data_IF_916507659919
#
_entry.id   IF_916507659919
#
_cell.length_a   1.000
_cell.length_b   1.000
_cell.length_c   1.000
_cell.angle_alpha   90.00
_cell.angle_beta   90.00
_cell.angle_gamma   90.00
#
_symmetry.space_group_name_H-M   'P 1'
#
loop_
_entity.id
_entity.type
_entity.pdbx_description
1 polymer ?
#
# COMPACT_ATOMS: atom_id res chain seq x y z
N UNK A 1 -50.18 -30.12 21.95
CA UNK A 1 -48.85 -30.63 22.21
C UNK A 1 -49.22 -31.26 23.12
N UNK A 2 -48.49 -32.29 23.66
CA UNK A 2 -48.37 -32.74 24.90
C UNK A 2 -46.98 -32.47 25.29
N UNK A 3 -46.80 -32.25 27.09
CA UNK A 3 -45.64 -32.13 26.98
C UNK A 3 -44.42 -32.66 26.92
N UNK A 4 -44.54 -33.87 26.74
CA UNK A 4 -43.51 -34.82 26.34
C UNK A 4 -42.67 -34.69 24.78
N UNK A 5 -43.45 -34.31 24.03
CA UNK A 5 -43.42 -34.15 22.52
C UNK A 5 -42.79 -32.65 22.35
N UNK A 6 -42.97 -32.02 23.36
CA UNK A 6 -42.09 -30.40 23.82
C UNK A 6 -40.92 -30.75 24.05
N UNK A 7 -40.35 -31.48 25.56
CA UNK A 7 -39.48 -31.55 26.02
C UNK A 7 -38.39 -32.97 24.95
N UNK A 8 -38.67 -33.82 24.46
CA UNK A 8 -38.15 -34.69 23.23
C UNK A 8 -37.86 -33.44 22.29
N UNK A 9 -38.34 -32.40 21.36
CA UNK A 9 -38.30 -32.07 20.09
C UNK A 9 -37.27 -30.67 20.68
N UNK A 10 -37.31 -30.07 21.71
CA UNK A 10 -36.54 -29.14 22.67
C UNK A 10 -35.49 -29.52 22.58
N UNK A 11 -35.34 -30.35 23.59
CA UNK A 11 -33.71 -30.78 24.12
C UNK A 11 -33.32 -31.91 22.83
N UNK A 12 -33.52 -32.58 22.06
CA UNK A 12 -32.89 -33.67 21.11
C UNK A 12 -33.03 -33.40 19.38
N UNK A 13 -33.82 -32.24 19.47
CA UNK A 13 -33.92 -32.38 17.72
C UNK A 13 -32.85 -31.90 17.14
N UNK A 14 -31.92 -30.95 17.75
CA UNK A 14 -30.82 -30.91 16.70
C UNK A 14 -29.83 -31.56 17.39
N UNK A 15 -29.71 -32.03 18.34
CA UNK A 15 -28.39 -33.11 18.40
C UNK A 15 -28.90 -34.15 17.49
N UNK A 16 -29.93 -34.93 18.16
CA UNK A 16 -30.42 -36.49 17.23
C UNK A 16 -30.83 -36.55 15.89
N UNK A 17 -31.44 -35.70 15.46
CA UNK A 17 -31.99 -35.54 14.43
C UNK A 17 -33.88 -35.62 14.62
N UNK A 18 -34.28 -35.26 13.13
CA UNK A 18 -35.67 -35.46 13.26
C UNK A 18 -36.30 -37.18 13.26
N UNK A 19 -34.92 -37.76 12.43
CA UNK A 19 -35.76 -39.29 12.78
C UNK A 19 -35.52 -40.31 13.82
N UNK A 20 -34.81 -39.69 14.70
CA UNK A 20 -34.67 -39.94 15.94
C UNK A 20 -35.74 -39.48 16.79
N UNK A 21 -36.29 -38.24 16.75
CA UNK A 21 -37.23 -37.99 17.38
C UNK A 21 -38.56 -38.59 17.23
N UNK A 22 -38.63 -38.68 15.92
CA UNK A 22 -39.88 -39.39 15.08
C UNK A 22 -39.85 -40.61 15.65
N UNK A 23 -39.01 -41.29 15.89
CA UNK A 23 -38.88 -42.69 16.44
C UNK A 23 -39.31 -42.98 17.74
N UNK A 24 -39.07 -41.99 18.55
CA UNK A 24 -38.96 -41.32 20.32
C UNK A 24 -40.53 -41.42 20.64
N UNK A 25 -40.90 -40.83 19.48
CA UNK A 25 -42.12 -40.08 19.80
C UNK A 25 -43.65 -41.30 18.97
N UNK A 26 -42.85 -41.71 18.28
CA UNK A 26 -43.91 -43.04 17.32
C UNK A 26 -44.84 -42.05 16.17
N UNK A 27 -44.16 -40.93 16.11
CA UNK A 27 -44.67 -40.59 14.60
C UNK A 27 -43.63 -40.02 13.33
N UNK A 28 -44.21 -39.84 12.24
CA UNK A 28 -44.15 -39.37 11.07
C UNK A 28 -42.37 -38.57 11.20
N UNK A 29 -41.49 -39.01 10.01
CA UNK A 29 -40.93 -37.68 10.23
C UNK A 29 -41.11 -36.57 10.05
N UNK A 30 -41.99 -36.11 9.01
CA UNK A 30 -42.91 -35.29 8.56
C UNK A 30 -43.68 -34.64 9.74
N UNK A 31 -44.49 -35.40 10.47
CA UNK A 31 -44.86 -34.87 11.60
C UNK A 31 -44.16 -34.36 12.85
N UNK A 32 -43.00 -34.78 12.56
CA UNK A 32 -41.76 -34.27 13.77
C UNK A 32 -41.22 -32.92 13.14
N UNK A 33 -41.00 -32.93 11.48
CA UNK A 33 -40.65 -31.78 11.41
C UNK A 33 -42.06 -30.69 11.66
N UNK A 34 -42.90 -30.92 11.40
CA UNK A 34 -44.03 -30.09 11.12
C UNK A 34 -44.06 -29.18 13.10
N UNK A 35 -44.23 -29.98 13.64
CA UNK A 35 -43.87 -30.32 15.30
C UNK A 35 -42.95 -29.40 15.81
N UNK A 36 -42.10 -29.43 15.16
CA UNK A 36 -40.38 -28.69 15.50
C UNK A 36 -40.80 -27.79 14.96
N UNK A 37 -40.75 -27.38 14.23
CA UNK A 37 -41.35 -26.26 13.27
C UNK A 37 -42.13 -25.35 14.43
N UNK A 38 -43.28 -26.08 14.61
CA UNK A 38 -44.00 -24.74 15.67
C UNK A 38 -43.86 -24.48 17.20
N UNK A 39 -43.39 -25.26 17.74
CA UNK A 39 -41.86 -25.15 19.01
C UNK A 39 -40.40 -24.14 18.32
N UNK A 40 -40.64 -23.37 17.05
CA UNK A 40 -39.58 -22.80 16.78
C UNK A 40 -38.07 -23.15 17.09
N UNK A 41 -38.42 -24.61 17.35
CA UNK A 41 -37.11 -25.42 17.15
C UNK A 41 -36.12 -25.41 15.55
N UNK A 42 -34.95 -24.91 15.44
CA UNK A 42 -34.54 -25.08 14.69
C UNK A 42 -34.46 -26.41 13.92
N UNK A 43 -34.38 -26.03 12.66
CA UNK A 43 -33.69 -27.82 11.98
C UNK A 43 -31.89 -28.01 12.22
N UNK A 44 -31.83 -28.96 12.26
CA UNK A 44 -30.30 -29.53 12.44
C UNK A 44 -29.54 -29.11 11.81
N UNK A 45 -29.34 -28.79 10.37
CA UNK A 45 -29.05 -27.60 9.11
C UNK A 45 -28.93 -26.47 9.68
N UNK A 46 -30.09 -25.89 10.12
CA UNK A 46 -29.49 -24.48 10.37
C UNK A 46 -29.44 -24.00 11.75
N UNK A 47 -28.99 -25.71 12.71
CA UNK A 47 -28.21 -25.32 13.94
C UNK A 47 -26.82 -25.57 13.37
N UNK A 48 -26.01 -26.75 12.44
CA UNK A 48 -24.93 -26.65 12.64
C UNK A 48 -24.75 -25.43 11.28
N UNK A 49 -25.33 -24.65 10.69
CA UNK A 49 -25.12 -23.36 10.20
C UNK A 49 -24.37 -22.07 11.02
N UNK A 50 -25.34 -22.08 12.19
CA UNK A 50 -25.34 -21.29 12.99
C UNK A 50 -23.55 -21.47 13.90
N UNK A 51 -23.33 -23.04 13.95
CA UNK A 51 -22.71 -23.23 14.89
C UNK A 51 -21.02 -22.78 13.82
N UNK A 52 -21.14 -23.12 12.87
CA UNK A 52 -20.27 -22.65 11.56
C UNK A 52 -19.81 -21.26 11.22
N UNK A 53 -20.99 -20.79 11.12
CA UNK A 53 -20.94 -18.61 11.91
C UNK A 53 -20.23 -18.53 12.68
N UNK A 54 -20.40 -18.73 14.15
CA UNK A 54 -19.91 -18.82 15.47
C UNK A 54 -18.82 -19.09 15.25
N UNK A 55 -18.07 -20.09 14.74
CA UNK A 55 -16.60 -21.11 15.00
C UNK A 55 -15.83 -19.99 13.97
N UNK A 56 -16.31 -19.82 12.54
CA UNK A 56 -15.58 -18.40 11.52
C UNK A 56 -15.81 -17.46 12.82
N UNK A 57 -16.38 -16.73 13.27
CA UNK A 57 -16.34 -15.55 13.78
C UNK A 57 -15.47 -15.88 14.93
N UNK A 58 -15.11 -16.66 15.96
CA UNK A 58 -14.27 -16.44 16.87
C UNK A 58 -12.96 -16.83 16.38
N UNK A 59 -12.71 -17.50 15.66
CA UNK A 59 -11.36 -18.46 15.03
C UNK A 59 -10.71 -18.06 13.78
N UNK A 60 -11.69 -17.35 12.52
CA UNK A 60 -11.10 -17.00 11.77
C UNK A 60 -10.29 -15.97 10.79
N UNK A 61 -10.49 -15.57 12.46
CA UNK A 61 -9.35 -13.54 12.38
C UNK A 61 -7.98 -14.79 12.77
N UNK A 62 -7.61 -15.31 13.83
CA UNK A 62 -6.80 -15.59 14.89
C UNK A 62 -6.00 -17.37 13.76
N UNK A 63 -6.53 -18.23 13.06
CA UNK A 63 -6.42 -19.09 12.38
C UNK A 63 -6.02 -18.66 11.06
N UNK A 64 -5.60 -20.72 9.91
CA UNK A 64 -5.70 -20.26 8.68
C UNK A 64 -7.04 -20.45 8.41
N UNK A 65 -7.74 -20.37 6.86
CA UNK A 65 -8.83 -21.09 6.55
C UNK A 65 -8.68 -22.26 6.36
N UNK A 66 -7.64 -22.72 6.23
CA UNK A 66 -7.75 -23.94 5.90
C UNK A 66 -7.47 -25.08 7.39
N UNK A 67 -6.79 -24.35 8.74
CA UNK A 67 -7.31 -24.96 10.09
C UNK A 67 -8.65 -24.96 10.36
N UNK A 68 -9.41 -23.77 10.56
CA UNK A 68 -10.78 -23.44 10.08
C UNK A 68 -11.75 -24.70 9.29
N UNK A 69 -11.28 -24.97 7.98
CA UNK A 69 -11.63 -25.72 7.49
C UNK A 69 -11.81 -27.23 7.88
N UNK A 70 -10.67 -27.56 8.72
CA UNK A 70 -10.19 -28.67 9.24
C UNK A 70 -11.21 -29.24 10.83
N UNK A 71 -11.32 -28.18 11.34
CA UNK A 71 -11.89 -27.85 12.48
C UNK A 71 -13.41 -27.94 12.01
N UNK A 72 -13.65 -27.48 11.47
CA UNK A 72 -15.24 -27.69 10.50
C UNK A 72 -15.90 -29.10 10.07
N UNK A 73 -14.78 -29.85 9.22
CA UNK A 73 -15.06 -30.81 8.67
C UNK A 73 -15.64 -30.49 7.15
N UNK A 74 -15.26 -29.01 6.49
CA UNK A 74 -15.66 -28.39 4.97
C UNK A 74 -14.60 -28.24 4.69
N UNK A 75 -15.18 -27.37 3.45
CA UNK A 75 -14.33 -26.90 2.29
C UNK A 75 -13.21 -25.62 2.69
N UNK A 76 -12.00 -25.68 2.59
CA UNK A 76 -11.71 -24.24 2.86
C UNK A 76 -12.66 -22.86 1.92
N UNK A 77 -12.90 -23.92 0.86
CA UNK A 77 -13.57 -22.48 -0.12
C UNK A 77 -15.02 -22.21 0.25
N UNK A 78 -15.79 -23.38 0.93
CA UNK A 78 -16.54 -22.49 1.99
C UNK A 78 -16.75 -21.89 3.11
N UNK A 79 -15.21 -22.38 3.82
CA UNK A 79 -15.05 -20.81 5.06
C UNK A 79 -14.73 -20.25 4.42
N UNK A 80 -13.84 -19.77 3.39
CA UNK A 80 -13.79 -17.81 2.72
C UNK A 80 -15.64 -17.40 2.55
N UNK A 81 -16.18 -18.62 1.57
CA UNK A 81 -17.76 -17.73 1.02
C UNK A 81 -18.72 -17.60 2.57
N UNK A 82 -18.37 -18.55 3.54
CA UNK A 82 -19.04 -17.86 5.10
C UNK A 82 -19.04 -16.80 5.63
N UNK A 83 -17.08 -16.78 5.49
CA UNK A 83 -16.76 -15.34 6.06
C UNK A 83 -17.25 -14.32 5.26
N UNK A 84 -17.45 -14.18 4.17
CA UNK A 84 -17.31 -12.92 3.34
C UNK A 84 -18.77 -12.91 3.55
N UNK A 85 -19.99 -13.71 3.61
CA UNK A 85 -21.34 -13.18 3.78
C UNK A 85 -21.90 -12.99 5.22
N UNK A 86 -20.49 -13.63 6.09
CA UNK A 86 -21.18 -12.65 7.46
C UNK A 86 -20.22 -11.91 8.05
N UNK A 87 -19.64 -11.07 7.00
CA UNK A 87 -18.77 -9.87 7.27
C UNK A 87 -17.35 -10.26 8.23
N UNK A 88 -16.90 -11.34 8.18
CA UNK A 88 -15.38 -11.42 8.94
C UNK A 88 -14.61 -11.45 7.75
N UNK A 89 -13.88 -10.45 7.58
CA UNK A 89 -12.84 -10.07 7.04
C UNK A 89 -11.24 -11.01 7.71
N UNK A 90 -10.59 -11.77 7.26
CA UNK A 90 -9.53 -12.51 7.72
C UNK A 90 -8.62 -11.19 8.23
N UNK A 91 -8.72 -10.84 9.68
CA UNK A 91 -7.48 -10.35 9.61
C UNK A 91 -6.18 -10.47 9.56
N UNK A 92 -5.45 -9.76 8.22
CA UNK A 92 -4.03 -10.14 7.44
C UNK A 92 -3.18 -10.75 8.67
N UNK A 93 -3.18 -12.12 8.48
CA UNK A 93 -2.23 -12.76 9.01
C UNK A 93 -0.83 -12.41 8.92
N UNK A 94 0.19 -12.85 9.22
CA UNK A 94 1.77 -12.93 9.09
C UNK A 94 2.23 -13.36 7.94
N UNK A 95 1.13 -14.10 7.02
CA UNK A 95 1.61 -14.37 5.52
C UNK A 95 1.28 -12.96 4.73
N UNK A 96 0.93 -11.71 5.18
CA UNK A 96 1.02 -10.57 4.58
C UNK A 96 2.65 -10.50 4.30
N UNK A 97 3.08 -10.44 5.54
CA UNK A 97 4.65 -10.23 5.57
C UNK A 97 4.76 -10.71 4.77
N UNK A 98 5.08 -11.02 3.50
CA UNK A 98 5.83 -11.64 2.41
C UNK A 98 7.69 -11.07 2.98
N UNK A 99 7.88 -12.77 2.99
CA UNK A 99 9.07 -13.22 3.48
C UNK A 99 10.56 -12.21 2.53
N UNK A 100 9.65 -11.23 1.22
CA UNK A 100 10.43 -10.82 0.16
C UNK A 100 11.01 -9.71 0.18
N UNK A 101 10.01 -8.72 1.31
CA UNK A 101 10.90 -7.43 1.72
C UNK A 101 10.54 -7.25 3.08
N UNK A 102 11.53 -6.19 3.79
CA UNK A 102 10.79 -5.58 5.44
C UNK A 102 9.42 -5.03 4.98
N UNK A 103 8.47 -5.74 5.43
CA UNK A 103 7.28 -5.15 5.34
C UNK A 103 7.20 -4.06 6.48
N UNK A 104 7.10 -3.63 7.47
CA UNK A 104 7.26 -2.77 8.37
C UNK A 104 8.06 -1.73 7.72
N UNK A 105 8.87 -1.73 6.52
CA UNK A 105 9.75 -0.40 6.33
C UNK A 105 9.08 1.15 6.56
N UNK A 106 7.76 0.80 6.28
CA UNK A 106 7.38 2.73 6.30
C UNK A 106 6.18 2.64 7.46
N UNK A 107 6.60 1.90 8.08
CA UNK A 107 5.70 1.88 9.53
C UNK A 107 6.55 2.99 10.14
N UNK A 108 7.56 3.46 9.97
CA UNK A 108 8.61 4.45 11.28
C UNK A 108 9.46 5.38 9.87
N UNK A 109 9.18 6.22 9.92
CA UNK A 109 10.18 7.51 9.49
C UNK A 109 11.54 7.82 9.22
N UNK A 110 12.38 6.95 8.66
CA UNK A 110 13.78 7.37 8.63
C UNK A 110 14.00 8.32 7.17
N UNK A 111 15.16 8.55 6.79
CA UNK A 111 15.79 8.98 6.13
C UNK A 111 15.52 8.44 4.54
N UNK A 112 16.06 7.06 4.77
CA UNK A 112 15.38 6.37 3.79
C UNK A 112 14.16 5.96 3.11
N UNK A 113 13.19 5.65 4.27
CA UNK A 113 11.92 5.18 3.73
C UNK A 113 11.40 6.82 3.33
N UNK A 114 11.88 7.96 3.66
CA UNK A 114 11.44 9.23 3.33
C UNK A 114 11.71 9.27 2.07
N UNK A 115 13.27 8.98 1.58
CA UNK A 115 13.53 9.48 -0.31
C UNK A 115 12.88 8.12 -1.01
N UNK A 116 12.93 6.81 -0.72
CA UNK A 116 12.11 5.73 -1.17
C UNK A 116 10.63 5.91 -1.27
N UNK A 117 9.73 6.70 -0.54
CA UNK A 117 8.35 7.17 -0.75
C UNK A 117 8.75 8.38 -1.77
N UNK A 118 9.67 9.46 -1.50
CA UNK A 118 9.81 10.65 -3.04
C UNK A 118 9.74 9.55 -4.07
N UNK A 119 10.75 8.35 -4.36
CA UNK A 119 10.89 8.48 -5.75
C UNK A 119 9.77 7.35 -5.78
N UNK A 120 8.96 6.78 -5.05
CA UNK A 120 7.71 5.79 -5.36
C UNK A 120 6.83 6.71 -6.00
N UNK A 121 6.80 8.51 -5.44
CA UNK A 121 5.89 9.38 -5.42
C UNK A 121 6.18 9.64 -7.27
N UNK A 122 7.63 9.66 -7.42
CA UNK A 122 7.88 9.98 -8.87
C UNK A 122 7.99 8.64 -9.66
N UNK A 123 8.33 7.66 -10.04
CA UNK A 123 8.47 6.49 -10.71
C UNK A 123 8.00 5.47 -10.24
N UNK A 124 7.13 5.55 -8.86
CA UNK A 124 6.88 4.08 -8.64
C UNK A 124 5.24 3.80 -8.96
N UNK A 125 4.83 3.03 -8.68
CA UNK A 125 2.94 2.74 -8.80
C UNK A 125 2.91 1.39 -7.84
N UNK A 126 1.76 1.54 -6.92
CA UNK A 126 0.91 0.83 -6.71
C UNK A 126 -0.29 0.03 -6.69
N UNK A 127 -0.54 -1.09 -6.94
CA UNK A 127 -1.58 -1.88 -8.27
C UNK A 127 -2.52 -2.61 -6.60
N UNK A 128 -3.76 -2.51 -6.92
CA UNK A 128 -5.00 -2.85 -6.25
C UNK A 128 -4.55 -4.47 -5.24
N UNK A 129 -3.72 -5.23 -5.50
CA UNK A 129 -3.34 -6.43 -5.14
C UNK A 129 -2.04 -6.49 -4.00
N UNK A 130 -1.77 -5.26 -4.14
CA UNK A 130 -0.20 -5.07 -2.90
C UNK A 130 0.68 -5.06 -3.79
N UNK A 131 0.84 -5.03 -5.00
CA UNK A 131 2.04 -4.89 -6.04
C UNK A 131 2.42 -3.32 -5.77
N UNK A 132 3.73 -3.48 -5.51
CA UNK A 132 4.62 -2.34 -5.53
C UNK A 132 5.58 -2.31 -6.99
N UNK A 133 5.78 -1.20 -7.16
CA UNK A 133 6.84 -1.20 -8.10
C UNK A 133 7.57 0.24 -8.27
N UNK A 134 8.93 -0.30 -8.86
CA UNK A 134 9.53 1.00 -9.09
C UNK A 134 10.15 0.93 -10.40
N UNK A 135 10.15 1.97 -10.80
CA UNK A 135 10.45 1.87 -12.34
C UNK A 135 11.79 2.50 -12.95
N UNK A 136 12.80 2.17 -13.39
CA UNK A 136 14.05 3.23 -13.45
C UNK A 136 15.06 2.38 -14.52
N UNK A 137 15.99 3.49 -15.62
CA UNK A 137 16.92 3.24 -16.12
C UNK A 137 18.06 3.14 -15.92
N UNK A 138 18.65 3.38 -13.88
CA UNK A 138 19.41 3.17 -13.63
C UNK A 138 19.53 2.19 -12.92
N UNK A 139 19.82 0.91 -13.13
CA UNK A 139 19.69 -0.38 -12.17
C UNK A 139 20.36 -0.46 -10.63
N UNK A 140 21.63 0.93 -10.68
CA UNK A 140 22.38 0.64 -9.68
C UNK A 140 21.61 1.53 -8.07
N UNK A 141 20.48 2.75 -8.58
CA UNK A 141 19.30 2.89 -7.97
C UNK A 141 18.27 1.62 -7.50
N UNK A 142 18.55 1.30 -8.55
CA UNK A 142 16.87 -0.19 -8.39
C UNK A 142 17.51 -0.89 -7.38
N UNK A 143 18.87 -1.29 -7.29
CA UNK A 143 19.82 -2.13 -6.35
C UNK A 143 19.81 -1.78 -5.19
N UNK A 144 20.05 -0.65 -4.71
CA UNK A 144 20.15 0.48 -3.70
C UNK A 144 18.74 0.07 -2.88
N UNK A 145 17.87 0.39 -3.80
CA UNK A 145 16.46 0.62 -2.83
C UNK A 145 15.99 -1.37 -3.05
N UNK A 146 16.46 -1.86 -3.62
CA UNK A 146 16.15 -3.93 -3.48
C UNK A 146 16.99 -3.74 -1.92
N UNK A 147 17.91 -3.46 -1.59
CA UNK A 147 19.06 -4.18 -0.93
C UNK A 147 18.79 -3.32 0.84
N UNK A 148 18.27 -1.81 0.92
CA UNK A 148 17.57 -0.94 1.51
C UNK A 148 16.91 -1.81 2.46
N UNK A 149 15.62 -2.31 1.22
CA UNK A 149 13.92 -2.69 1.79
C UNK A 149 14.56 -3.92 2.30
N UNK A 150 15.41 -4.76 1.66
CA UNK A 150 15.09 -5.72 2.27
C UNK A 150 14.14 -7.23 0.77
N UNK A 151 14.32 -6.45 -0.51
CA UNK A 151 13.78 -6.76 -1.26
C UNK A 151 14.31 -8.06 -1.57
N UNK A 152 13.71 -9.41 -1.72
CA UNK A 152 14.59 -10.56 -2.72
C UNK A 152 14.42 -11.15 -4.05
N UNK A 153 13.32 -10.40 -4.81
CA UNK A 153 13.07 -10.25 -6.34
C UNK A 153 13.79 -9.68 -6.48
N UNK A 154 14.31 -10.34 -7.79
CA UNK A 154 15.14 -9.77 -9.08
C UNK A 154 14.62 -8.89 -10.17
N UNK A 155 15.45 -7.30 -10.08
CA UNK A 155 15.37 -6.17 -10.80
C UNK A 155 15.02 -7.00 -12.54
N UNK A 156 13.85 -6.71 -13.51
CA UNK A 156 14.07 -6.89 -14.59
C UNK A 156 13.71 -5.66 -15.47
N UNK A 157 13.98 -6.63 -16.82
CA UNK A 157 13.39 -5.63 -18.07
C UNK A 157 12.11 -5.01 -18.52
N UNK A 158 11.74 -4.15 -18.58
CA UNK A 158 10.79 -3.56 -19.02
C UNK A 158 11.00 -2.56 -20.18
N UNK A 159 10.90 -2.98 -21.10
CA UNK A 159 10.83 -2.00 -22.06
C UNK A 159 12.38 -2.18 -22.49
N UNK A 160 12.72 -1.26 -23.62
CA UNK A 160 14.42 -1.36 -24.11
C UNK A 160 14.92 -0.84 -23.64
N UNK A 161 14.56 0.25 -22.34
CA UNK A 161 15.46 1.22 -21.78
C UNK A 161 15.04 1.35 -20.02
N UNK A 162 13.90 0.91 -19.96
CA UNK A 162 13.71 0.87 -18.18
C UNK A 162 13.73 -0.86 -17.67
N UNK A 163 14.00 -0.60 -16.15
CA UNK A 163 14.02 -1.48 -15.36
C UNK A 163 12.79 -1.49 -14.40
N UNK A 164 12.14 -2.38 -14.13
CA UNK A 164 11.59 -2.54 -12.80
C UNK A 164 11.88 -3.71 -11.54
N UNK A 165 11.41 -2.95 -10.41
CA UNK A 165 11.69 -3.94 -9.46
C UNK A 165 10.52 -3.73 -8.87
N UNK A 166 10.02 -4.66 -8.57
CA UNK A 166 8.83 -5.43 -8.35
C UNK A 166 8.33 -6.08 -7.03
N UNK A 167 8.01 -5.93 -6.46
CA UNK A 167 6.97 -7.17 -5.09
C UNK A 167 5.76 -7.03 -4.90
N UNK A 168 5.32 -7.98 -4.00
CA UNK A 168 3.50 -8.48 -3.42
C UNK A 168 3.81 -7.87 -2.29
N UNK A 169 3.42 -7.04 -1.34
CA UNK A 169 2.97 -7.01 -0.21
C UNK A 169 1.66 -5.92 0.45
N UNK A 170 0.95 -6.68 0.61
CA UNK A 170 -0.89 -6.29 1.33
C UNK A 170 -0.38 -4.72 2.17
N UNK A 171 -0.37 -5.43 3.31
CA UNK A 171 0.49 -4.71 4.54
C UNK A 171 0.91 -3.65 4.32
N UNK A 172 2.07 -3.38 3.48
CA UNK A 172 3.26 -2.13 2.64
C UNK A 172 2.60 -1.16 1.90
N UNK A 173 1.34 -2.13 1.10
CA UNK A 173 0.39 -1.48 0.42
C UNK A 173 -0.67 -0.47 0.92
N UNK A 174 -1.23 -1.71 1.54
CA UNK A 174 -1.89 -0.59 2.42
C UNK A 174 -1.54 0.59 3.59
N UNK A 175 -0.46 0.67 4.26
CA UNK A 175 0.47 1.82 4.38
C UNK A 175 0.70 2.79 4.00
N UNK A 176 1.19 2.48 2.47
CA UNK A 176 1.58 3.32 1.54
C UNK A 176 0.56 4.04 1.35
N UNK A 177 -0.74 3.85 1.06
CA UNK A 177 -2.35 4.19 1.17
C UNK A 177 -2.77 5.09 1.63
N UNK A 178 -2.54 4.90 3.60
CA UNK A 178 -2.73 5.53 4.51
C UNK A 178 -1.48 6.73 4.55
N UNK A 179 -0.47 6.59 3.56
CA UNK A 179 0.50 7.81 3.77
C UNK A 179 -0.29 8.34 3.19
N UNK A 180 -0.55 8.41 1.72
CA UNK A 180 -1.17 8.86 0.63
C UNK A 180 -1.32 8.82 -0.59
N UNK A 181 0.00 7.41 -0.56
CA UNK A 181 0.05 6.95 -2.01
C UNK A 181 -1.17 6.49 -2.70
N UNK A 182 -1.20 7.07 -3.68
CA UNK A 182 -2.90 6.54 -4.58
C UNK A 182 -2.10 6.01 -5.83
N UNK A 183 -2.95 5.08 -6.21
CA UNK A 183 -3.25 4.64 -7.57
C UNK A 183 -3.33 5.25 -8.73
N UNK A 184 -3.56 4.75 -9.84
CA UNK A 184 -3.02 5.12 -10.85
C UNK A 184 -2.86 6.93 -10.95
N UNK A 185 -1.73 7.58 -10.07
CA UNK A 185 -1.51 9.03 -10.08
C UNK A 185 -1.34 9.78 -11.01
N UNK A 186 -1.09 8.89 -12.47
CA UNK A 186 -1.20 10.40 -13.45
C UNK A 186 -2.45 10.23 -14.07
N UNK A 187 -3.53 9.64 -13.59
CA UNK A 187 -4.49 10.66 -13.70
C UNK A 187 -5.06 11.57 -12.82
N UNK A 188 -4.61 12.28 -12.23
CA UNK A 188 -5.08 13.60 -11.36
C UNK A 188 -5.22 13.25 -9.92
N UNK A 189 -4.36 12.15 -9.26
CA UNK A 189 -5.06 11.58 -8.17
C UNK A 189 -3.75 11.59 -6.94
N UNK A 190 -2.71 12.71 -7.23
CA UNK A 190 -1.54 12.75 -6.91
C UNK A 190 -2.07 13.97 -4.67
N UNK A 191 -1.67 12.85 -3.92
CA UNK A 191 -1.99 13.74 -2.52
C UNK A 191 -0.56 13.94 -1.58
N UNK A 192 -0.40 14.76 -1.79
CA UNK A 192 0.84 14.91 -0.05
C UNK A 192 1.04 13.91 0.80
N UNK A 193 2.06 13.46 1.01
CA UNK A 193 2.15 12.33 2.07
C UNK A 193 1.71 12.79 3.05
N UNK A 194 1.14 11.99 4.17
CA UNK A 194 0.65 12.44 5.32
C UNK A 194 1.47 12.35 6.52
N UNK A 195 1.75 13.17 7.43
CA UNK A 195 2.97 12.71 8.48
C UNK A 195 4.27 12.64 8.42
N UNK A 196 4.83 13.50 6.76
CA UNK A 196 6.07 13.28 6.92
C UNK A 196 6.63 14.57 8.10
N UNK A 197 7.80 14.50 8.55
CA UNK A 197 8.47 15.15 9.40
C UNK A 197 9.38 16.29 8.61
N UNK A 198 9.27 17.45 8.70
CA UNK A 198 10.09 18.54 8.13
C UNK A 198 11.40 18.18 8.32
N UNK A 199 12.08 17.56 9.35
CA UNK A 199 13.61 16.82 8.95
C UNK A 199 13.69 16.01 7.81
N UNK A 200 13.10 15.49 7.60
CA UNK A 200 13.00 14.41 6.86
C UNK A 200 12.36 14.63 5.03
N UNK A 201 12.32 15.95 4.92
CA UNK A 201 11.67 16.25 3.81
C UNK A 201 12.29 16.50 2.95
N UNK A 202 13.46 16.92 3.14
CA UNK A 202 14.93 16.82 2.17
C UNK A 202 14.97 15.77 1.36
N UNK A 203 14.64 14.78 2.47
CA UNK A 203 15.12 12.96 1.83
C UNK A 203 13.85 12.70 0.76
N UNK A 204 12.80 12.78 1.06
CA UNK A 204 11.38 13.22 0.34
C UNK A 204 11.65 14.04 -0.78
N UNK A 205 12.46 15.26 -1.09
CA UNK A 205 12.58 16.02 -1.58
C UNK A 205 13.66 15.36 -3.03
N UNK A 206 14.69 14.66 -2.58
CA UNK A 206 15.55 14.42 -3.14
C UNK A 206 15.10 12.68 -4.23
N UNK A 207 14.63 11.94 -3.43
CA UNK A 207 13.77 10.57 -4.05
C UNK A 207 12.98 11.28 -5.22
N UNK A 208 11.86 12.48 -4.80
CA UNK A 208 11.01 12.57 -6.31
C UNK A 208 11.66 13.47 -7.44
N UNK A 209 12.72 14.14 -6.95
CA UNK A 209 13.55 14.57 -7.74
C UNK A 209 14.40 14.19 -8.98
N UNK A 210 14.67 12.91 -7.72
CA UNK A 210 15.39 11.52 -8.87
C UNK A 210 14.74 11.06 -9.78
N UNK A 211 13.29 10.99 -9.57
CA UNK A 211 12.20 10.58 -10.68
C UNK A 211 12.12 11.82 -10.98
N UNK A 212 11.22 12.60 -11.02
CA UNK A 212 10.29 13.81 -11.82
C UNK A 212 11.03 14.77 -11.69
N UNK A 213 11.97 15.24 -11.66
CA UNK A 213 13.22 16.06 -11.54
C UNK A 213 14.39 16.69 -12.24
N UNK A 214 14.32 17.52 -12.53
CA UNK A 214 15.76 17.46 -13.28
C UNK A 214 16.73 18.77 -13.20
N UNK A 215 17.40 18.76 -13.78
CA UNK A 215 18.61 19.71 -13.40
C UNK A 215 19.53 20.16 -14.74
N UNK A 216 19.77 21.41 -15.11
CA UNK A 216 20.56 21.38 -16.37
C UNK A 216 20.96 22.80 -15.97
N UNK A 217 22.21 23.27 -16.86
CA UNK A 217 22.62 24.85 -17.02
C UNK A 217 21.80 25.33 -18.11
N UNK A 218 21.82 26.42 -18.30
CA UNK A 218 20.62 27.37 -18.78
C UNK A 218 21.15 28.81 -19.26
N UNK A 219 20.88 29.26 -20.10
CA UNK A 219 20.96 31.02 -20.38
C UNK A 219 22.30 31.13 -20.82
N UNK A 220 22.86 32.72 -21.46
CA UNK A 220 23.95 32.77 -21.51
C UNK A 220 24.79 32.67 -20.36
N UNK A 221 24.56 32.87 -19.11
CA UNK A 221 25.17 33.06 -18.20
C UNK A 221 25.35 31.55 -17.64
N UNK A 222 25.24 30.62 -18.27
CA UNK A 222 25.26 29.16 -17.90
C UNK A 222 24.84 29.11 -16.13
N UNK A 223 23.57 29.16 -15.72
CA UNK A 223 23.18 29.19 -14.38
C UNK A 223 22.32 27.40 -14.15
N UNK A 224 22.58 27.10 -13.30
CA UNK A 224 21.88 25.44 -12.69
C UNK A 224 20.65 26.34 -12.61
N UNK A 225 19.51 25.80 -13.19
CA UNK A 225 18.24 25.04 -12.46
C UNK A 225 17.85 24.24 -12.21
N UNK A 226 17.00 24.20 -10.96
CA UNK A 226 16.60 22.48 -10.78
C UNK A 226 14.87 23.01 -10.80
N UNK A 227 14.16 21.43 -11.13
CA UNK A 227 13.15 21.69 -11.52
C UNK A 227 12.22 20.37 -11.13
N UNK A 228 10.76 20.47 -10.54
CA UNK A 228 10.32 19.35 -10.62
C UNK A 228 9.14 19.32 -11.22
N UNK A 229 8.35 18.35 -11.50
CA UNK A 229 7.32 17.78 -12.56
C UNK A 229 5.75 17.00 -11.99
N UNK A 230 4.84 17.98 -11.41
CA UNK A 230 3.61 17.18 -11.27
C UNK A 230 2.39 18.11 -11.37
N UNK A 231 1.32 17.20 -10.90
CA UNK A 231 0.19 17.68 -11.08
C UNK A 231 0.08 19.37 -10.30
N UNK A 232 -0.70 20.32 -10.11
CA UNK A 232 -0.46 21.77 -10.16
C UNK A 232 -0.26 21.87 -8.34
N UNK A 233 -1.18 21.15 -7.76
CA UNK A 233 -1.61 21.12 -6.50
C UNK A 233 -0.19 20.63 -5.41
N UNK A 234 0.21 19.29 -5.93
CA UNK A 234 1.70 18.72 -5.83
C UNK A 234 2.66 19.26 -6.03
N UNK A 235 2.57 20.09 -7.10
CA UNK A 235 4.16 21.14 -7.20
C UNK A 235 4.58 22.05 -6.67
N UNK A 236 2.70 23.09 -6.40
CA UNK A 236 2.88 24.12 -5.37
C UNK A 236 3.00 23.71 -4.09
N UNK A 237 3.29 22.76 -3.91
CA UNK A 237 2.76 22.48 -2.27
C UNK A 237 4.53 21.65 -1.79
N UNK A 238 5.09 21.44 -2.92
CA UNK A 238 6.43 21.20 -3.22
C UNK A 238 7.11 22.38 -2.85
N UNK A 239 6.71 23.51 -3.93
CA UNK A 239 7.41 24.73 -3.72
C UNK A 239 7.68 25.54 -2.52
N UNK A 240 6.01 25.62 -1.88
CA UNK A 240 5.57 26.17 -0.95
C UNK A 240 6.42 25.67 0.47
N UNK A 241 6.26 24.30 0.51
CA UNK A 241 7.53 23.36 1.95
C UNK A 241 8.61 23.91 1.64
N UNK A 242 9.40 23.85 0.15
CA UNK A 242 10.94 23.47 0.17
C UNK A 242 11.10 25.46 0.44
N UNK A 243 10.44 26.50 -0.17
CA UNK A 243 10.76 27.81 0.69
C UNK A 243 10.82 27.79 1.99
N UNK A 244 10.14 27.70 2.63
CA UNK A 244 9.64 27.59 4.08
C UNK A 244 10.91 26.71 4.75
N UNK A 245 11.00 25.79 4.52
CA UNK A 245 11.95 24.67 5.13
C UNK A 245 13.78 24.75 4.71
N UNK A 246 14.26 25.53 3.47
CA UNK A 246 15.39 25.49 3.20
C UNK A 246 15.45 27.71 3.36
N UNK A 247 14.64 28.53 3.49
CA UNK A 247 14.31 29.54 3.29
C UNK A 247 15.26 30.38 2.33
N UNK A 248 14.61 29.79 0.95
CA UNK A 248 14.58 30.02 -0.28
C UNK A 248 13.38 30.99 -0.66
N UNK A 249 13.78 32.22 -1.52
CA UNK A 249 12.73 32.76 -2.31
C UNK A 249 11.98 33.26 -3.16
N UNK A 250 13.57 32.42 -4.22
CA UNK A 250 13.50 32.68 -5.63
C UNK A 250 12.27 31.37 -5.99
N UNK A 251 12.85 31.28 -7.28
CA UNK A 251 11.94 30.33 -8.30
C UNK A 251 10.41 30.51 -8.40
N UNK A 252 9.38 30.14 -8.81
CA UNK A 252 7.81 29.48 -9.12
C UNK A 252 7.49 28.78 -9.84
N UNK A 253 6.29 28.48 -9.78
CA UNK A 253 5.35 27.74 -10.20
C UNK A 253 4.59 28.03 -11.77
N UNK A 254 4.10 27.36 -12.76
CA UNK A 254 3.79 27.69 -13.98
C UNK A 254 3.45 25.82 -14.55
N UNK A 255 2.44 26.56 -15.56
CA UNK A 255 2.43 25.12 -16.49
C UNK A 255 3.93 24.69 -17.45
N UNK A 256 3.36 23.63 -16.92
CA UNK A 256 4.76 22.83 -18.26
C UNK A 256 4.58 22.60 -19.53
N UNK A 257 4.86 23.61 -20.44
CA UNK A 257 4.55 23.88 -21.44
C UNK A 257 5.27 22.33 -22.60
N UNK A 258 6.09 21.42 -22.39
CA UNK A 258 5.96 20.03 -23.25
C UNK A 258 5.14 19.23 -22.66
N UNK A 259 4.70 18.94 -21.46
CA UNK A 259 3.46 18.41 -21.27
C UNK A 259 2.17 18.32 -22.10
N UNK A 260 1.68 17.00 -22.51
CA UNK A 260 0.57 16.98 -23.95
C UNK A 260 -0.86 17.14 -22.32
N UNK A 261 -0.71 16.87 -20.91
CA UNK A 261 -1.50 17.11 -20.14
C UNK A 261 -1.99 18.82 -19.47
N UNK A 262 -3.32 18.92 -19.29
CA UNK A 262 -3.36 20.69 -18.92
C UNK A 262 -3.17 20.35 -17.21
N UNK A 263 -3.33 19.99 -16.66
CA UNK A 263 -2.84 19.40 -15.28
C UNK A 263 -1.35 19.38 -14.49
N UNK A 264 -0.56 19.35 -15.72
CA UNK A 264 1.01 19.21 -15.15
C UNK A 264 1.71 20.50 -15.32
N UNK A 265 2.33 20.98 -14.19
CA UNK A 265 3.25 21.88 -13.48
C UNK A 265 4.54 21.94 -13.57
N UNK A 266 5.25 22.98 -13.53
CA UNK A 266 6.58 22.96 -12.73
C UNK A 266 6.60 23.81 -11.54
N UNK A 267 7.33 23.47 -10.53
CA UNK A 267 8.17 24.23 -9.93
C UNK A 267 9.80 24.50 -10.26
N UNK A 268 10.33 25.74 -10.59
CA UNK A 268 11.77 25.60 -10.61
C UNK A 268 12.39 27.08 -9.64
N UNK A 269 14.12 27.01 -9.65
CA UNK A 269 14.53 27.40 -8.89
C UNK A 269 15.82 27.89 -9.93
N UNK A 270 16.42 28.80 -9.59
CA UNK A 270 17.88 29.46 -11.05
C UNK A 270 18.51 30.42 -10.23
N UNK A 271 18.27 30.74 -8.94
CA UNK A 271 19.32 31.94 -8.55
C UNK A 271 20.12 30.59 -7.84
N UNK A 272 21.76 30.91 -8.33
CA UNK A 272 22.83 30.02 -7.71
C UNK A 272 22.63 30.03 -6.21
N UNK A 273 22.63 31.04 -5.49
CA UNK A 273 22.18 30.97 -4.42
C UNK A 273 20.93 29.99 -3.41
N UNK A 274 19.89 30.44 -3.79
CA UNK A 274 18.87 29.30 -3.70
C UNK A 274 19.46 27.63 -4.27
N UNK A 275 19.62 27.42 -5.62
CA UNK A 275 19.79 26.00 -5.80
C UNK A 275 21.11 25.52 -5.40
N UNK A 276 22.09 26.28 -5.06
CA UNK A 276 22.96 25.86 -3.46
C UNK A 276 22.54 25.29 -2.29
N UNK A 277 21.59 26.20 -1.90
CA UNK A 277 20.98 25.99 -0.91
C UNK A 277 20.06 24.77 -0.61
N UNK A 278 19.34 24.39 -1.71
CA UNK A 278 18.65 23.38 -2.19
C UNK A 278 19.17 21.82 -1.71
N UNK A 279 20.21 22.10 -2.78
CA UNK A 279 21.18 21.08 -2.70
C UNK A 279 21.69 20.37 -1.59
N UNK A 280 22.70 21.44 -1.05
CA UNK A 280 22.81 21.48 0.53
C UNK A 280 21.91 20.46 1.32
N UNK A 281 21.05 20.91 1.52
CA UNK A 281 19.91 20.67 2.05
C UNK A 281 19.35 18.73 1.84
N UNK A 282 18.98 18.75 0.17
CA UNK A 282 18.45 17.79 0.17
C UNK A 282 19.54 16.52 0.19
N UNK A 283 21.29 17.01 -0.02
CA UNK A 283 22.04 15.80 -0.38
C UNK A 283 22.26 15.88 1.17
N UNK A 284 22.17 16.29 2.22
CA UNK A 284 22.98 16.43 3.54
C UNK A 284 22.28 15.07 4.30
N UNK A 285 23.47 14.33 4.68
CA UNK A 285 23.20 12.87 4.94
C UNK A 285 22.25 11.96 4.37
N UNK A 286 22.55 12.05 2.61
CA UNK A 286 21.98 11.10 1.85
C UNK A 286 22.63 9.85 1.88
N UNK A 287 23.83 9.56 2.35
CA UNK A 287 24.94 8.55 1.84
C UNK A 287 24.89 8.26 0.64
N UNK A 288 24.55 6.79 -0.05
CA UNK A 288 24.59 7.14 -1.12
C UNK A 288 23.44 6.80 -2.11
N UNK A 289 22.18 7.34 -1.18
CA UNK A 289 20.68 6.93 -2.21
C UNK A 289 20.50 8.02 -2.79
N UNK A 290 20.80 8.20 -3.70
CA UNK A 290 20.81 9.36 -5.08
C UNK A 290 20.90 8.78 -6.23
N UNK A 291 20.79 9.30 -7.40
CA UNK A 291 20.83 9.37 -8.59
C UNK A 291 22.13 9.99 -8.98
N UNK A 292 23.15 9.29 -9.61
CA UNK A 292 24.72 10.09 -9.91
C UNK A 292 24.53 10.98 -10.48
N UNK A 293 23.94 10.76 -11.94
CA UNK A 293 23.89 11.60 -12.71
C UNK A 293 23.14 12.84 -12.85
N UNK A 294 22.38 13.05 -11.58
CA UNK A 294 21.74 14.02 -11.71
C UNK A 294 22.55 15.33 -10.45
N UNK A 295 23.11 14.48 -9.38
CA UNK A 295 24.39 15.57 -8.40
C UNK A 295 25.14 15.98 -9.39
N UNK A 296 25.95 15.15 -10.56
CA UNK A 296 27.18 15.19 -10.81
C UNK A 296 26.81 16.33 -12.02
N UNK A 297 25.68 16.76 -12.55
CA UNK A 297 25.29 18.22 -13.03
C UNK A 297 25.77 19.43 -11.83
N UNK A 298 25.06 19.01 -10.89
CA UNK A 298 25.74 20.03 -9.29
C UNK A 298 27.38 20.34 -9.31
N UNK A 299 27.66 18.86 -9.32
CA UNK A 299 29.22 18.99 -8.91
C UNK A 299 30.32 19.66 -9.66
N UNK A 300 29.83 18.90 -10.85
CA UNK A 300 31.01 19.66 -12.00
C UNK A 300 30.74 20.87 -12.29
N UNK A 301 29.59 21.73 -12.39
CA UNK A 301 29.20 22.99 -12.53
C UNK A 301 29.88 24.15 -11.43
N UNK A 302 29.57 23.27 -10.27
CA UNK A 302 30.59 24.25 -9.12
C UNK A 302 31.78 24.10 -9.00
N UNK A 303 32.60 22.49 -9.69
CA UNK A 303 33.88 22.78 -9.35
C UNK A 303 34.77 23.53 -10.50
N UNK A 304 33.70 23.51 -11.85
CA UNK A 304 34.36 24.85 -13.27
C UNK A 304 34.38 26.36 -12.45
N UNK A 305 33.43 26.71 -11.61
CA UNK A 305 33.29 28.07 -11.21
C UNK A 305 34.93 28.03 -9.85
N UNK A 306 34.94 27.04 -9.39
CA UNK A 306 35.93 27.31 -8.50
C UNK A 306 37.69 27.03 -8.89
N UNK A 307 37.69 26.72 -9.69
CA UNK A 307 38.94 26.73 -11.04
C UNK A 307 39.12 27.76 -12.12
#
# INVERSE_FOLDING_TARGET
MDKQSCDILGQYYVTMGPSWCAAQLGISYRACVLRARRLGVGSRRAYKRIEIEKHIRDNYQKTSGRECAVELGIAAQSVRQIASRIGVEKKTSSSQYSKSVNALFFDSWTKESAYILGFLYADGSIRERGTVLFFQNDTSLLEKIRKIMGIKTEIRNHGERCHVLSFNNCYMACRLREIGVREAKSFGNMVFPNGLPDVLYGHFFRGFFDGDGSVGVYGEWNNLRLSLYAQKDFVERMYLDTNRIVGVHGGGVRRATSAKREDFFTCSWGAEDDVRKIYEWMYRDSGDLYLTRKKDVFERKWSMMAA
#
